data_IF_549135077125
#
_entry.id   IF_549135077125
#
_cell.length_a   1.000
_cell.length_b   1.000
_cell.length_c   1.000
_cell.angle_alpha   90.00
_cell.angle_beta   90.00
_cell.angle_gamma   90.00
#
_symmetry.space_group_name_H-M   'P 1'
#
loop_
_entity.id
_entity.type
_entity.pdbx_description
1 polymer ?
#
# COMPACT_ATOMS: atom_id res chain seq x y z
N UNK A 1 -15.82 7.73 26.82
CA UNK A 1 -15.54 8.10 25.96
C UNK A 1 -14.47 7.97 25.85
N UNK A 2 -13.90 6.68 24.91
CA UNK A 2 -12.88 6.27 24.84
C UNK A 2 -11.96 7.39 23.18
N UNK A 3 -11.91 8.46 23.66
CA UNK A 3 -10.84 9.15 23.03
C UNK A 3 -9.82 8.45 22.08
N UNK A 4 -10.38 8.41 20.54
CA UNK A 4 -9.37 8.37 19.55
C UNK A 4 -8.19 8.57 19.77
N UNK A 5 -7.33 7.38 20.14
CA UNK A 5 -5.93 7.39 20.84
C UNK A 5 -4.89 7.72 19.99
N UNK A 6 -5.35 7.80 18.44
CA UNK A 6 -4.23 7.33 17.54
C UNK A 6 -4.87 8.26 16.52
N UNK A 7 -6.14 9.68 16.72
CA UNK A 7 -6.17 10.52 15.90
C UNK A 7 -4.65 11.70 16.04
N UNK A 8 -4.32 11.66 14.52
CA UNK A 8 -3.15 12.33 13.87
C UNK A 8 -1.45 11.71 14.27
N UNK A 9 -1.50 10.63 14.98
CA UNK A 9 -0.17 10.24 14.85
C UNK A 9 0.52 9.32 13.46
N UNK A 10 -0.18 9.51 12.61
CA UNK A 10 0.24 9.70 10.97
C UNK A 10 1.13 11.58 10.96
N UNK A 11 0.58 12.53 11.10
CA UNK A 11 1.40 13.57 11.04
C UNK A 11 2.23 13.71 12.07
N UNK A 12 2.34 13.10 13.45
CA UNK A 12 2.72 13.83 13.99
C UNK A 12 4.40 12.36 14.21
N UNK A 13 4.29 11.57 13.83
CA UNK A 13 5.54 10.65 13.37
C UNK A 13 6.28 10.65 12.13
N UNK A 14 5.50 11.68 11.29
CA UNK A 14 6.18 11.63 10.00
C UNK A 14 6.98 12.70 9.99
N UNK A 15 7.92 13.18 9.16
CA UNK A 15 9.18 14.52 8.78
C UNK A 15 7.82 15.34 7.60
N UNK A 16 7.97 16.41 8.01
CA UNK A 16 7.47 17.10 7.40
C UNK A 16 7.51 16.79 5.85
N UNK A 17 8.59 16.81 4.94
CA UNK A 17 9.07 16.52 3.93
C UNK A 17 8.01 14.86 3.65
N UNK A 18 8.14 13.89 3.97
CA UNK A 18 6.97 12.69 4.00
C UNK A 18 5.70 12.84 4.36
N UNK A 19 5.25 13.45 5.09
CA UNK A 19 3.86 14.10 5.18
C UNK A 19 3.49 14.93 4.23
N UNK A 20 4.46 15.91 3.32
CA UNK A 20 3.90 16.28 2.28
C UNK A 20 3.87 15.34 1.21
N UNK A 21 4.73 14.21 0.69
CA UNK A 21 5.08 13.37 -0.33
C UNK A 21 3.56 12.53 -0.01
N UNK A 22 3.15 12.11 1.25
CA UNK A 22 1.84 11.34 1.71
C UNK A 22 0.23 12.19 1.21
N UNK A 23 0.57 13.77 1.23
CA UNK A 23 -0.46 14.39 0.83
C UNK A 23 -0.99 14.71 -1.24
N UNK A 24 0.77 14.51 -1.22
CA UNK A 24 0.42 14.50 -2.62
C UNK A 24 -0.05 13.17 -3.31
N UNK A 25 0.77 11.99 -3.03
CA UNK A 25 -0.19 10.99 -3.11
C UNK A 25 -1.27 10.71 -3.19
N UNK A 26 -2.13 10.91 -1.43
CA UNK A 26 -3.54 11.29 -1.94
C UNK A 26 -4.12 11.88 -2.35
N UNK A 27 -3.81 12.80 -2.90
CA UNK A 27 -4.39 13.96 -4.18
C UNK A 27 -4.64 12.96 -5.49
N UNK A 28 -3.49 12.33 -5.76
CA UNK A 28 -2.88 11.41 -7.16
C UNK A 28 -4.12 10.67 -7.29
N UNK A 29 -4.36 10.01 -6.39
CA UNK A 29 -5.25 8.69 -6.06
C UNK A 29 -6.62 8.81 -5.79
N UNK A 30 -6.67 9.76 -5.29
CA UNK A 30 -8.12 10.06 -4.59
C UNK A 30 -8.57 9.59 -3.58
N UNK A 31 -7.49 9.24 -2.64
CA UNK A 31 -7.85 8.46 -0.93
C UNK A 31 -7.35 9.32 0.06
N UNK A 32 -8.89 9.77 0.80
CA UNK A 32 -9.07 10.60 1.67
C UNK A 32 -8.52 10.77 2.97
N UNK A 33 -8.19 9.18 3.23
CA UNK A 33 -7.67 8.91 4.79
C UNK A 33 -5.84 8.60 4.61
N UNK A 34 -5.34 9.05 5.02
CA UNK A 34 -3.89 9.12 5.79
C UNK A 34 -3.47 7.68 5.97
N UNK A 35 -4.29 6.37 6.55
CA UNK A 35 -4.12 5.38 6.99
C UNK A 35 -4.72 4.40 5.72
N UNK A 36 -5.52 4.80 5.27
CA UNK A 36 -5.60 4.43 3.57
C UNK A 36 -4.31 4.42 2.67
N UNK A 37 -3.98 5.15 2.54
CA UNK A 37 -2.67 6.15 1.72
C UNK A 37 -1.55 5.08 2.27
N UNK A 38 -1.58 5.04 3.97
CA UNK A 38 -0.07 4.17 4.00
C UNK A 38 0.06 2.71 3.96
N UNK A 39 -1.87 2.44 3.56
CA UNK A 39 -1.81 1.08 3.61
C UNK A 39 -1.64 0.35 2.33
N UNK A 40 -1.99 1.47 1.47
CA UNK A 40 -1.52 1.02 -0.11
C UNK A 40 0.17 1.32 -0.41
N UNK A 41 0.54 2.16 0.15
CA UNK A 41 2.33 2.31 0.10
C UNK A 41 3.16 1.29 0.81
N UNK A 42 2.17 0.10 1.92
CA UNK A 42 2.80 -0.29 2.13
C UNK A 42 2.50 -1.67 1.66
N UNK A 43 1.46 -1.99 1.19
CA UNK A 43 0.85 -2.70 -0.25
C UNK A 43 2.11 -2.83 -1.11
N UNK A 44 2.21 -1.94 -1.85
CA UNK A 44 3.41 -1.35 -3.36
C UNK A 44 5.23 -1.76 -2.93
N UNK A 45 4.93 -1.67 -1.26
CA UNK A 45 6.66 -1.57 -0.77
C UNK A 45 6.92 -3.07 -0.33
N UNK A 46 5.92 -3.80 0.28
CA UNK A 46 6.14 -5.22 0.75
C UNK A 46 6.13 -6.24 -0.49
N UNK A 47 4.84 -5.75 -1.20
CA UNK A 47 4.52 -6.97 -2.16
C UNK A 47 4.65 -6.20 -3.67
N UNK A 48 5.19 -5.28 -3.76
CA UNK A 48 5.36 -4.66 -5.12
C UNK A 48 3.93 -4.08 -5.86
N UNK A 49 4.23 -3.94 -7.34
CA UNK A 49 3.72 -3.53 -8.44
C UNK A 49 3.31 -4.83 -8.97
N UNK A 50 1.69 -5.70 -9.28
CA UNK A 50 1.88 -6.52 -10.04
C UNK A 50 2.65 -6.81 -10.78
N UNK A 51 3.65 -7.96 -10.46
CA UNK A 51 4.93 -8.71 -11.30
C UNK A 51 6.19 -8.55 -10.12
N UNK A 52 6.37 -7.49 -9.40
CA UNK A 52 7.50 -7.80 -8.31
C UNK A 52 7.61 -8.37 -6.80
N UNK A 53 6.91 -9.52 -6.57
CA UNK A 53 6.55 -9.71 -4.93
C UNK A 53 8.08 -10.07 -4.74
N UNK A 54 8.67 -9.75 -3.86
CA UNK A 54 9.68 -10.12 -2.98
C UNK A 54 9.25 -11.97 -2.46
N UNK A 55 10.21 -13.26 -2.90
CA UNK A 55 9.88 -14.32 -2.61
C UNK A 55 9.28 -14.76 -0.91
N UNK A 56 9.93 -13.94 -0.35
CA UNK A 56 9.58 -13.98 1.10
C UNK A 56 8.61 -14.00 2.06
N UNK A 57 7.71 -13.15 1.37
CA UNK A 57 6.58 -12.98 1.66
C UNK A 57 5.16 -13.52 1.24
N UNK A 58 5.46 -14.76 0.74
CA UNK A 58 4.42 -15.72 0.12
C UNK A 58 3.51 -16.69 1.02
N UNK A 59 3.65 -16.46 2.02
CA UNK A 59 2.98 -17.14 3.12
C UNK A 59 1.69 -17.16 3.28
N UNK A 60 1.37 -16.05 2.50
CA UNK A 60 -0.22 -15.74 2.43
C UNK A 60 -0.54 -16.24 0.76
N UNK A 61 -1.17 -17.36 0.69
CA UNK A 61 -1.85 -17.95 -0.34
C UNK A 61 -2.78 -17.33 -1.07
N UNK A 62 -1.95 -17.11 -2.36
CA UNK A 62 -2.44 -16.97 -3.34
C UNK A 62 -2.67 -18.03 -4.88
N UNK A 63 -4.00 -18.39 -4.49
CA UNK A 63 -4.19 -19.56 -5.71
C UNK A 63 -3.68 -18.59 -7.11
N UNK A 64 -2.39 -19.58 -7.30
CA UNK A 64 -1.95 -19.02 -8.91
C UNK A 64 -3.46 -18.94 -9.92
N UNK A 65 -3.79 -16.97 -10.20
CA UNK A 65 -4.54 -17.40 -11.39
C UNK A 65 -3.82 -17.48 -12.44
N UNK A 66 -4.20 -18.66 -12.91
CA UNK A 66 -3.56 -19.08 -14.23
C UNK A 66 -3.77 -17.90 -15.43
N UNK A 67 -2.91 -16.98 -15.79
CA UNK A 67 -3.00 -15.97 -17.11
C UNK A 67 -2.59 -17.28 -17.88
N UNK A 68 -3.48 -17.48 -18.63
CA UNK A 68 -3.96 -18.07 -20.01
C UNK A 68 -2.90 -17.55 -21.41
N UNK A 69 -1.80 -18.47 -21.74
CA UNK A 69 -1.26 -17.63 -23.11
C UNK A 69 -0.77 -18.86 -23.34
N UNK A 70 -1.27 -20.13 -24.03
CA UNK A 70 -0.74 -20.75 -25.04
C UNK A 70 -1.05 -20.62 -26.56
N UNK A 71 -0.12 -19.85 -27.02
CA UNK A 71 -0.49 -19.46 -28.69
C UNK A 71 -0.43 -21.29 -29.19
N UNK A 72 -0.70 -21.22 -30.01
CA UNK A 72 -0.24 -22.66 -30.83
C UNK A 72 0.50 -22.38 -32.01
N UNK A 73 1.43 -23.55 -32.19
CA UNK A 73 2.50 -22.95 -33.55
C UNK A 73 2.04 -24.71 -34.60
#
# INVERSE_FOLDING_TARGET
>A
MRRAQFRNEVKTRLSDRIYTGLQAFKRLHGIESDSAAIARLAELQLFGTVGNLPLNLLDVSVEASQSGLVCPA
#
